data_IF_305799177617
#
_entry.id   IF_305799177617
#
_cell.length_a   1.000
_cell.length_b   1.000
_cell.length_c   1.000
_cell.angle_alpha   90.00
_cell.angle_beta   90.00
_cell.angle_gamma   90.00
#
_symmetry.space_group_name_H-M   'P 1'
#
loop_
_entity.id
_entity.type
_entity.pdbx_description
1 polymer ?
#
# COMPACT_ATOMS: atom_id res chain seq x y z
N UNK A 1 4.86 18.74 -16.52
CA UNK A 1 3.23 18.21 -16.29
C UNK A 1 3.63 17.13 -15.18
N UNK A 2 3.39 17.27 -14.23
CA UNK A 2 3.31 15.80 -13.40
C UNK A 2 2.60 14.87 -13.77
N UNK A 3 2.70 13.85 -14.64
CA UNK A 3 2.28 12.64 -14.67
C UNK A 3 1.53 11.75 -13.74
N UNK A 4 0.60 11.92 -13.97
CA UNK A 4 -0.28 10.83 -12.88
C UNK A 4 -0.03 9.27 -13.11
N UNK A 5 1.04 8.69 -13.56
CA UNK A 5 1.68 7.92 -14.02
C UNK A 5 2.88 7.38 -12.98
N UNK A 6 3.46 8.83 -12.76
CA UNK A 6 4.73 8.84 -11.89
C UNK A 6 4.25 9.34 -10.69
N UNK A 7 2.80 9.51 -10.19
CA UNK A 7 2.13 9.84 -8.86
C UNK A 7 2.15 8.74 -8.80
N UNK A 8 1.75 7.49 -9.52
CA UNK A 8 1.17 5.86 -8.87
C UNK A 8 2.09 5.29 -8.59
N UNK A 9 3.42 5.54 -9.50
CA UNK A 9 5.11 5.12 -8.85
C UNK A 9 5.62 5.61 -7.68
N UNK A 10 4.91 6.56 -7.12
CA UNK A 10 5.54 7.17 -5.93
C UNK A 10 4.67 7.01 -4.57
N UNK A 11 3.32 6.83 -4.84
CA UNK A 11 2.41 5.66 -4.00
C UNK A 11 2.38 4.09 -3.60
N UNK A 12 2.99 3.64 -4.60
CA UNK A 12 3.77 2.43 -4.64
C UNK A 12 5.18 2.19 -3.78
N UNK A 13 5.58 3.53 -4.31
CA UNK A 13 7.09 3.15 -3.74
C UNK A 13 7.29 3.95 -2.30
N UNK A 14 6.63 4.57 -1.63
CA UNK A 14 6.10 4.64 -0.22
C UNK A 14 5.45 3.52 0.59
N UNK A 15 5.06 2.79 -0.44
CA UNK A 15 4.26 1.85 0.64
C UNK A 15 2.69 2.02 0.74
N UNK A 16 2.39 3.01 0.42
CA UNK A 16 1.00 4.16 0.16
C UNK A 16 0.25 3.02 -0.54
N UNK A 17 -1.34 2.91 -0.42
CA UNK A 17 -2.47 2.74 -1.33
C UNK A 17 -2.99 3.67 -1.64
N UNK A 18 -3.95 3.74 -2.83
CA UNK A 18 -4.66 4.45 -3.77
C UNK A 18 -5.91 3.97 -4.47
N UNK A 19 -6.54 4.71 -5.15
CA UNK A 19 -7.51 4.46 -6.14
C UNK A 19 -7.57 5.25 -7.42
N UNK A 20 -7.16 4.45 -8.60
CA UNK A 20 -7.22 5.51 -9.64
C UNK A 20 -8.54 5.20 -10.65
N UNK A 21 -9.12 6.46 -10.51
CA UNK A 21 -10.14 6.38 -10.98
C UNK A 21 -10.19 7.14 -12.12
N UNK A 22 -10.67 6.84 -13.53
CA UNK A 22 -10.95 6.52 -14.55
C UNK A 22 -12.07 6.81 -15.71
N UNK A 23 -12.02 8.09 -16.59
CA UNK A 23 -13.54 7.88 -17.17
C UNK A 23 -13.59 7.28 -18.54
N UNK A 24 -14.41 6.41 -17.92
CA UNK A 24 -14.68 5.40 -19.85
C UNK A 24 -15.47 5.75 -20.62
N UNK A 25 -16.73 6.18 -19.75
CA UNK A 25 -17.66 7.03 -20.91
C UNK A 25 -17.88 7.94 -20.30
N UNK A 26 -18.24 8.87 -21.28
CA UNK A 26 -19.05 10.73 -21.22
C UNK A 26 -19.27 11.03 -22.71
N UNK A 27 -20.88 11.69 -22.01
CA UNK A 27 -22.03 11.99 -23.20
C UNK A 27 -22.87 13.14 -22.60
N UNK A 28 -23.13 13.64 -23.65
CA UNK A 28 -23.79 15.46 -23.77
C UNK A 28 -22.73 16.44 -23.26
N UNK A 29 -22.90 17.11 -22.38
CA UNK A 29 -22.10 18.02 -21.44
C UNK A 29 -21.44 17.77 -20.40
N UNK A 30 -20.53 17.01 -20.53
CA UNK A 30 -19.77 16.46 -19.22
C UNK A 30 -18.64 17.38 -19.64
N UNK A 31 -17.97 17.42 -17.82
CA UNK A 31 -16.59 18.16 -17.43
C UNK A 31 -15.16 18.18 -18.13
N UNK A 32 -14.93 16.70 -18.45
CA UNK A 32 -14.27 16.47 -19.03
C UNK A 32 -14.39 14.57 -20.05
N UNK A 33 -13.25 14.59 -20.50
CA UNK A 33 -13.41 13.84 -21.50
C UNK A 33 -13.15 11.85 -21.45
N UNK A 34 -13.24 11.16 -22.01
CA UNK A 34 -13.27 9.70 -21.80
C UNK A 34 -11.20 9.91 -21.82
N UNK A 35 -11.23 8.42 -21.30
CA UNK A 35 -9.64 8.72 -20.70
C UNK A 35 -9.09 9.90 -19.36
N UNK A 36 -10.34 11.04 -18.95
CA UNK A 36 -9.44 11.60 -17.93
C UNK A 36 -9.14 10.23 -16.60
N UNK A 37 -7.68 10.73 -15.73
CA UNK A 37 -7.71 10.18 -14.56
C UNK A 37 -7.62 10.97 -13.29
N UNK A 38 -7.99 10.45 -12.41
CA UNK A 38 -7.59 10.85 -10.94
C UNK A 38 -7.27 10.16 -9.98
N UNK A 39 -5.89 10.23 -9.43
CA UNK A 39 -5.89 9.37 -8.24
C UNK A 39 -6.51 10.34 -7.31
N UNK A 40 -6.78 9.13 -6.47
CA UNK A 40 -7.67 9.36 -4.59
C UNK A 40 -6.94 8.83 -3.56
N UNK A 41 -6.01 9.05 -2.43
CA UNK A 41 -5.58 8.74 -1.00
C UNK A 41 -6.66 8.49 -0.99
N UNK A 42 -6.57 7.79 0.89
CA UNK A 42 -7.00 7.22 1.54
C UNK A 42 -7.47 8.26 2.45
N UNK A 43 -6.81 9.18 2.28
CA UNK A 43 -7.34 10.84 3.24
C UNK A 43 -8.39 11.66 2.54
N UNK A 44 -8.68 11.18 1.35
CA UNK A 44 -9.79 11.75 0.30
C UNK A 44 -9.24 12.74 -0.62
N UNK A 45 -8.07 12.79 -0.26
CA UNK A 45 -7.04 14.06 -0.99
C UNK A 45 -6.99 13.61 -2.65
N UNK A 46 -6.56 14.28 -3.69
CA UNK A 46 -6.93 13.85 -5.09
C UNK A 46 -5.59 14.31 -5.85
N UNK A 47 -5.23 13.99 -7.14
CA UNK A 47 -4.40 14.27 -7.81
C UNK A 47 -5.00 14.40 -8.96
N UNK A 48 -5.30 15.19 -9.56
CA UNK A 48 -5.75 15.71 -11.28
C UNK A 48 -7.06 15.61 -10.87
N UNK A 49 -7.99 15.63 -11.73
CA UNK A 49 -9.83 15.98 -11.39
C UNK A 49 -10.64 15.59 -12.67
N UNK A 50 -11.42 15.25 -12.74
CA UNK A 50 -12.47 14.44 -13.28
C UNK A 50 -13.99 15.59 -13.12
N UNK A 51 -13.36 16.55 -13.45
CA UNK A 51 -14.56 17.83 -13.42
C UNK A 51 -14.64 18.45 -12.20
N UNK A 52 -14.60 18.29 -11.04
CA UNK A 52 -15.27 19.11 -9.96
C UNK A 52 -15.83 19.06 -9.52
N UNK A 53 -16.87 20.09 -8.45
CA UNK A 53 -17.36 19.74 -7.69
C UNK A 53 -18.07 18.87 -7.26
N UNK A 54 -19.80 18.38 -6.89
CA UNK A 54 -20.36 17.20 -6.35
C UNK A 54 -20.43 16.50 -6.53
N UNK A 55 -19.96 15.98 -8.22
CA UNK A 55 -20.26 14.63 -8.64
C UNK A 55 -18.95 13.81 -8.35
N UNK A 56 -17.52 15.18 -8.10
CA UNK A 56 -16.38 14.67 -8.01
C UNK A 56 -16.15 14.20 -6.72
N UNK A 57 -16.60 14.89 -5.76
CA UNK A 57 -16.60 14.65 -4.30
C UNK A 57 -17.70 13.30 -3.78
N UNK A 58 -18.27 12.91 -4.44
CA UNK A 58 -19.00 11.78 -4.70
C UNK A 58 -18.08 10.63 -4.87
N UNK A 59 -17.69 10.69 -6.09
CA UNK A 59 -16.55 9.45 -7.00
C UNK A 59 -15.29 9.66 -5.60
N UNK A 60 -15.00 10.52 -5.16
CA UNK A 60 -14.07 10.61 -4.10
C UNK A 60 -14.23 9.35 -2.58
N UNK A 61 -15.13 9.85 -2.42
CA UNK A 61 -16.10 8.56 -1.42
C UNK A 61 -15.75 7.43 -1.77
N UNK A 62 -16.46 7.22 -3.01
CA UNK A 62 -16.70 5.52 -3.53
C UNK A 62 -15.34 4.58 -3.64
N UNK A 63 -13.80 6.18 -4.37
CA UNK A 63 -13.03 5.86 -4.39
C UNK A 63 -12.51 5.44 -2.92
N UNK A 64 -12.54 6.18 -2.25
CA UNK A 64 -11.79 6.07 -0.46
C UNK A 64 -12.36 4.29 -0.36
N UNK A 65 -13.59 4.06 -0.47
CA UNK A 65 -14.31 2.96 -0.15
C UNK A 65 -13.75 1.64 -0.93
N UNK A 66 -13.61 2.02 -2.47
CA UNK A 66 -12.62 1.23 -3.11
C UNK A 66 -10.96 0.54 -2.66
N UNK A 67 -10.50 1.35 -1.93
CA UNK A 67 -9.36 1.18 -1.29
C UNK A 67 -9.59 0.54 -0.19
N UNK A 68 -10.34 0.89 0.55
CA UNK A 68 -10.75 -0.03 1.77
C UNK A 68 -11.22 -1.72 1.55
N UNK A 69 -11.70 -1.67 -0.22
CA UNK A 69 -12.32 -3.07 0.15
C UNK A 69 -11.57 -3.82 -0.73
N UNK A 70 -10.30 -3.32 -1.39
CA UNK A 70 -9.71 -3.74 -2.42
C UNK A 70 -10.08 -4.47 -3.46
N UNK A 71 -11.20 -4.00 -4.20
CA UNK A 71 -12.18 -4.55 -5.11
C UNK A 71 -12.34 -3.64 -5.60
N UNK A 72 -12.38 -3.69 -7.61
CA UNK A 72 -12.32 -2.56 -8.47
C UNK A 72 -14.02 -1.97 -8.52
N UNK A 73 -14.56 -0.98 -9.03
CA UNK A 73 -16.06 -0.81 -9.61
C UNK A 73 -16.01 0.50 -10.09
N UNK A 74 -17.08 -0.06 -10.96
CA UNK A 74 -17.79 0.70 -12.20
C UNK A 74 -18.88 1.69 -11.14
N UNK A 75 -18.95 2.87 -12.08
CA UNK A 75 -19.68 3.70 -11.33
C UNK A 75 -20.77 4.63 -12.43
N UNK A 76 -21.68 4.45 -12.33
CA UNK A 76 -22.52 5.50 -13.21
C UNK A 76 -23.38 6.57 -13.05
N UNK A 77 -23.13 7.76 -13.35
CA UNK A 77 -24.00 9.36 -12.82
C UNK A 77 -24.10 9.55 -14.16
N UNK A 78 -25.51 10.00 -13.59
CA UNK A 78 -26.58 10.71 -14.75
C UNK A 78 -26.12 12.67 -13.88
N UNK A 79 -25.95 12.82 -14.73
CA UNK A 79 -25.82 14.65 -14.50
C UNK A 79 -27.11 15.61 -15.15
N UNK A 80 -27.88 15.66 -14.02
CA UNK A 80 -29.39 15.96 -14.04
C UNK A 80 -29.48 16.95 -13.29
N UNK A 81 -30.11 18.24 -13.63
CA UNK A 81 -30.23 19.54 -13.31
C UNK A 81 -30.54 19.87 -12.22
N UNK A 82 -31.20 18.70 -11.34
CA UNK A 82 -31.38 18.67 -10.01
C UNK A 82 -30.21 18.77 -9.29
N UNK A 83 -29.16 18.13 -9.48
CA UNK A 83 -27.89 18.17 -8.92
C UNK A 83 -26.78 19.23 -9.17
N UNK A 84 -27.03 20.02 -10.16
CA UNK A 84 -26.48 20.92 -10.94
C UNK A 84 -26.65 22.29 -9.82
N UNK A 85 -27.94 21.94 -8.93
CA UNK A 85 -28.62 23.31 -8.33
C UNK A 85 -27.63 24.06 -7.16
N UNK A 86 -27.19 24.54 -7.60
CA UNK A 86 -26.97 26.31 -6.97
C UNK A 86 -25.84 26.99 -7.85
N UNK A 87 -24.81 26.52 -8.70
CA UNK A 87 -24.26 27.29 -9.48
C UNK A 87 -23.75 27.59 -11.02
N UNK A 88 -25.46 27.02 -11.89
CA UNK A 88 -25.74 28.20 -12.81
C UNK A 88 -24.88 26.58 -14.24
N UNK A 89 -24.41 26.07 -13.93
CA UNK A 89 -23.77 24.70 -14.60
C UNK A 89 -25.16 23.57 -15.23
N UNK A 90 -25.60 23.75 -15.85
CA UNK A 90 -26.61 23.10 -17.31
C UNK A 90 -25.93 21.92 -18.20
N UNK A 91 -25.12 20.78 -17.14
CA UNK A 91 -24.72 19.81 -17.63
C UNK A 91 -25.60 19.05 -17.67
N UNK A 92 -26.34 18.61 -19.19
CA UNK A 92 -26.99 17.32 -18.86
C UNK A 92 -26.35 16.38 -19.73
N UNK A 93 -25.44 15.33 -18.56
CA UNK A 93 -24.95 14.56 -19.35
C UNK A 93 -24.67 13.29 -18.91
N UNK A 94 -23.95 12.01 -19.44
CA UNK A 94 -23.84 10.40 -18.39
C UNK A 94 -22.46 10.59 -18.19
N UNK A 95 -21.87 9.96 -17.84
CA UNK A 95 -20.35 9.75 -16.97
C UNK A 95 -20.75 8.59 -16.65
N UNK A 96 -19.62 8.35 -17.00
CA UNK A 96 -19.14 6.32 -16.23
C UNK A 96 -17.32 6.94 -16.09
N UNK A 97 -17.33 6.04 -14.67
CA UNK A 97 -16.13 5.76 -14.13
C UNK A 97 -15.79 4.27 -13.86
N UNK A 98 -14.65 4.13 -13.99
CA UNK A 98 -13.71 2.90 -13.32
C UNK A 98 -13.04 3.41 -12.60
N UNK A 99 -12.99 2.65 -11.04
CA UNK A 99 -12.04 3.03 -9.97
C UNK A 99 -11.72 1.71 -10.06
N UNK A 100 -10.61 1.78 -9.89
CA UNK A 100 -9.34 0.70 -9.81
C UNK A 100 -8.27 0.67 -7.90
N UNK A 101 -8.05 0.18 -7.24
CA UNK A 101 -7.44 0.11 -6.27
C UNK A 101 -6.26 -0.06 -6.54
N UNK A 102 -4.91 0.58 -6.36
CA UNK A 102 -3.81 0.64 -6.54
C UNK A 102 -3.51 0.02 -4.63
N UNK A 103 -2.82 -1.30 -5.01
CA UNK A 103 -2.33 -2.09 -3.70
C UNK A 103 -1.16 -2.22 -3.76
N UNK A 104 -0.16 -1.99 -2.77
CA UNK A 104 0.75 -2.66 -2.31
C UNK A 104 0.96 -3.80 -1.86
N UNK A 105 2.25 -4.46 -2.48
CA UNK A 105 2.33 -5.87 -1.83
C UNK A 105 2.96 -5.82 -0.61
N UNK A 106 2.24 -6.62 0.53
CA UNK A 106 2.78 -5.99 2.16
C UNK A 106 4.32 -6.83 2.02
N UNK A 107 5.21 -5.80 2.69
CA UNK A 107 6.45 -6.92 2.90
C UNK A 107 6.64 -7.74 4.52
N UNK A 108 6.98 -8.41 5.12
CA UNK A 108 7.30 -8.87 6.07
C UNK A 108 8.89 -9.57 6.43
N UNK A 109 9.54 -8.35 7.61
CA UNK A 109 10.71 -8.44 7.72
C UNK A 109 10.69 -9.39 8.78
N UNK A 110 11.66 -10.70 8.76
CA UNK A 110 12.19 -11.51 9.50
C UNK A 110 13.13 -11.49 10.69
N UNK A 111 13.53 -10.85 11.42
CA UNK A 111 14.60 -10.54 12.43
C UNK A 111 14.75 -11.91 13.30
N UNK A 112 15.46 -12.93 12.66
CA UNK A 112 16.16 -14.12 13.07
C UNK A 112 15.91 -14.83 12.45
N UNK A 113 16.59 -16.06 12.02
CA UNK A 113 16.83 -16.90 11.18
C UNK A 113 16.24 -18.76 11.59
N UNK A 114 15.75 -18.69 12.89
CA UNK A 114 15.76 -19.79 13.50
C UNK A 114 14.02 -20.51 12.76
N UNK A 115 13.89 -21.40 13.86
CA UNK A 115 12.67 -22.39 13.54
C UNK A 115 10.96 -22.02 13.13
N UNK A 116 11.25 -20.70 14.27
CA UNK A 116 9.79 -19.96 14.04
C UNK A 116 10.12 -19.41 12.72
N UNK A 117 11.52 -18.56 12.18
CA UNK A 117 11.42 -17.78 10.92
C UNK A 117 10.89 -18.78 9.64
N UNK A 118 11.21 -20.04 9.61
CA UNK A 118 11.02 -21.36 8.81
C UNK A 118 9.48 -21.24 8.53
N UNK A 119 8.68 -21.33 9.35
CA UNK A 119 7.50 -21.41 9.46
C UNK A 119 6.70 -20.40 8.80
N UNK A 120 7.54 -19.05 9.70
CA UNK A 120 6.66 -17.74 9.08
C UNK A 120 6.76 -17.31 7.73
N UNK A 121 7.94 -17.71 7.14
CA UNK A 121 8.22 -17.39 6.01
C UNK A 121 7.33 -18.33 4.40
N UNK A 122 6.90 -19.26 5.05
CA UNK A 122 6.08 -20.62 4.59
C UNK A 122 4.92 -19.59 4.75
N UNK A 123 4.13 -19.16 5.35
CA UNK A 123 2.75 -18.74 6.05
C UNK A 123 2.85 -17.31 5.23
N UNK A 124 4.07 -16.62 5.47
CA UNK A 124 3.88 -15.33 4.59
C UNK A 124 3.67 -15.11 3.08
N UNK A 125 4.51 -16.18 2.67
CA UNK A 125 4.50 -16.47 1.37
C UNK A 125 3.22 -16.48 1.13
N UNK A 126 2.64 -18.09 1.76
CA UNK A 126 0.59 -17.94 1.49
C UNK A 126 0.04 -17.48 1.06
N UNK A 127 0.74 -16.15 2.32
CA UNK A 127 -0.82 -15.13 2.77
C UNK A 127 -0.03 -13.92 1.47
N UNK A 128 0.59 -13.95 0.61
CA UNK A 128 1.11 -13.16 -0.68
C UNK A 128 2.19 -11.89 -0.06
N UNK A 129 3.17 -12.12 0.68
CA UNK A 129 4.16 -11.12 1.31
C UNK A 129 5.26 -11.65 0.85
N UNK A 130 5.90 -10.35 0.15
CA UNK A 130 7.35 -10.21 0.30
C UNK A 130 8.31 -10.60 1.61
N UNK A 131 9.25 -10.99 1.39
CA UNK A 131 9.43 -12.40 2.92
C UNK A 131 11.26 -11.29 2.69
N UNK A 132 11.58 -10.59 3.78
CA UNK A 132 12.66 -11.40 4.08
C UNK A 132 13.34 -11.23 5.56
N UNK A 133 14.03 -11.86 5.23
CA UNK A 133 15.40 -12.85 6.72
C UNK A 133 16.28 -12.36 6.72
N UNK A 134 16.74 -11.68 7.94
CA UNK A 134 17.67 -11.41 8.75
C UNK A 134 18.24 -12.00 9.67
N UNK A 135 19.62 -11.99 10.04
CA UNK A 135 20.19 -13.03 11.28
C UNK A 135 22.06 -12.89 10.70
N UNK A 136 22.58 -12.55 12.10
CA UNK A 136 23.93 -12.43 11.90
C UNK A 136 25.01 -13.46 11.87
N UNK A 137 24.05 -14.64 11.78
CA UNK A 137 24.55 -15.88 11.38
C UNK A 137 24.10 -16.54 10.35
N UNK A 138 25.55 -16.78 9.40
CA UNK A 138 25.22 -17.01 7.89
C UNK A 138 24.42 -18.28 7.46
N UNK A 139 24.27 -19.21 8.71
CA UNK A 139 23.98 -21.22 8.49
C UNK A 139 22.57 -20.60 8.87
N UNK A 140 22.24 -19.69 9.86
CA UNK A 140 20.55 -19.33 9.88
C UNK A 140 19.91 -18.31 8.74
N UNK A 141 20.68 -17.86 7.84
CA UNK A 141 20.31 -16.48 6.54
C UNK A 141 20.89 -17.20 5.47
N UNK A 142 19.96 -18.20 4.59
CA UNK A 142 20.74 -18.92 3.82
C UNK A 142 19.53 -19.73 2.59
N UNK A 143 19.75 -18.78 1.66
CA UNK A 143 18.61 -19.22 0.52
C UNK A 143 18.20 -20.56 0.34
N UNK A 144 19.17 -21.50 0.64
CA UNK A 144 18.94 -23.58 1.39
C UNK A 144 17.41 -23.23 2.17
N UNK A 145 17.53 -22.18 3.31
CA UNK A 145 16.80 -22.65 4.43
C UNK A 145 15.52 -21.56 4.07
N UNK A 146 15.54 -20.52 3.08
CA UNK A 146 14.49 -19.71 3.04
C UNK A 146 14.53 -19.51 1.66
N UNK A 147 13.97 -20.79 0.96
CA UNK A 147 14.04 -20.44 -0.68
C UNK A 147 12.77 -19.16 -0.85
N UNK A 148 11.95 -19.33 -0.53
CA UNK A 148 10.62 -18.47 -0.21
C UNK A 148 11.08 -16.72 -0.33
N UNK A 149 12.25 -16.28 0.48
CA UNK A 149 12.26 -15.13 0.78
C UNK A 149 13.31 -14.55 -0.55
N UNK A 150 12.83 -13.27 -0.86
CA UNK A 150 13.29 -12.42 -1.78
C UNK A 150 14.53 -11.64 -1.59
N UNK A 151 14.26 -11.25 -0.03
CA UNK A 151 15.80 -11.10 0.69
C UNK A 151 15.90 -11.93 2.05
N UNK A 152 17.61 -12.33 1.68
CA UNK A 152 18.73 -12.69 2.61
C UNK A 152 19.44 -12.13 3.14
N UNK A 153 19.29 -11.09 4.60
CA UNK A 153 21.02 -10.79 4.73
C UNK A 153 21.16 -11.82 5.94
N UNK A 154 22.71 -11.40 5.94
CA UNK A 154 23.71 -12.62 6.71
C UNK A 154 24.38 -11.42 7.29
N UNK A 155 24.20 -10.64 7.95
CA UNK A 155 24.52 -9.89 8.96
C UNK A 155 24.01 -9.41 10.14
N UNK A 156 25.20 -8.94 11.09
CA UNK A 156 24.80 -8.24 11.71
C UNK A 156 23.51 -7.31 11.97
N UNK A 157 22.90 -7.26 12.31
CA UNK A 157 21.03 -6.62 12.47
C UNK A 157 21.48 -5.35 12.42
N UNK A 158 22.27 -4.48 12.72
CA UNK A 158 22.42 -2.82 13.11
C UNK A 158 22.98 -2.62 11.20
N UNK A 159 24.14 -3.12 10.78
CA UNK A 159 24.54 -3.33 9.59
C UNK A 159 23.34 -3.56 8.40
N UNK A 160 22.30 -4.12 8.79
CA UNK A 160 21.31 -4.70 7.79
C UNK A 160 20.05 -3.63 7.53
N UNK A 161 20.22 -2.66 8.61
CA UNK A 161 18.91 -1.44 8.78
C UNK A 161 19.20 -0.39 7.61
N UNK A 162 20.15 0.13 7.11
CA UNK A 162 20.12 0.85 6.06
C UNK A 162 20.32 -0.26 4.66
N UNK A 163 19.94 -1.18 4.67
CA UNK A 163 19.83 -1.96 3.84
C UNK A 163 18.32 -2.27 3.15
N UNK A 164 17.85 -2.35 4.30
CA UNK A 164 15.77 -2.47 4.10
C UNK A 164 15.08 -1.38 4.25
N UNK A 165 14.09 -1.34 3.38
CA UNK A 165 13.64 -0.19 3.43
C UNK A 165 12.28 -0.37 3.71
N UNK A 166 11.79 0.12 4.94
CA UNK A 166 10.92 -0.15 6.03
C UNK A 166 9.54 1.23 5.27
N UNK A 167 8.28 0.73 4.97
CA UNK A 167 7.44 1.57 4.57
C UNK A 167 5.70 1.11 5.37
N UNK A 168 4.91 2.34 5.22
CA UNK A 168 3.36 1.74 5.76
C UNK A 168 2.65 0.36 5.13
N UNK A 169 3.18 -0.56 4.24
CA UNK A 169 3.10 -1.85 4.21
C UNK A 169 3.81 -3.00 4.60
N UNK A 170 5.29 -2.47 5.45
CA UNK A 170 5.87 -3.14 5.87
C UNK A 170 5.23 -3.99 7.38
N UNK A 171 5.84 -4.98 7.49
CA UNK A 171 5.60 -6.07 8.47
C UNK A 171 6.82 -6.57 9.60
N UNK A 172 7.02 -6.06 10.26
CA UNK A 172 8.29 -6.22 11.52
C UNK A 172 7.92 -7.49 12.14
N UNK A 173 8.72 -8.46 12.57
CA UNK A 173 8.58 -9.80 13.29
C UNK A 173 10.16 -10.06 13.76
N UNK A 174 9.85 -9.92 15.19
CA UNK A 174 11.48 -10.12 15.63
C UNK A 174 11.59 -11.72 16.56
N UNK A 175 12.60 -12.47 16.05
CA UNK A 175 12.69 -13.78 16.53
C UNK A 175 13.99 -14.17 16.72
N UNK A 176 14.56 -13.34 17.08
CA UNK A 176 16.73 -13.44 17.62
C UNK A 176 16.60 -14.38 18.25
N UNK A 177 17.99 -14.70 18.36
CA UNK A 177 18.33 -15.75 19.37
C UNK A 177 18.52 -15.23 20.91
N UNK A 178 18.68 -13.88 20.66
CA UNK A 178 19.42 -13.51 22.05
C UNK A 178 18.41 -11.77 22.33
N UNK A 179 18.63 -11.53 23.43
CA UNK A 179 17.85 -10.47 24.16
C UNK A 179 18.14 -9.06 23.93
N UNK A 180 19.55 -9.00 23.65
CA UNK A 180 20.18 -7.98 23.09
C UNK A 180 20.16 -7.89 22.05
N UNK A 181 19.77 -8.38 20.99
CA UNK A 181 19.24 -8.64 19.22
C UNK A 181 17.93 -7.73 19.45
N UNK A 182 17.35 -8.78 20.04
CA UNK A 182 15.75 -8.16 20.18
C UNK A 182 15.48 -6.53 20.57
N UNK A 183 16.35 -6.24 21.70
CA UNK A 183 15.94 -5.29 22.15
C UNK A 183 16.79 -4.09 20.91
N UNK A 184 18.23 -4.27 20.21
CA UNK A 184 18.50 -3.39 19.41
C UNK A 184 17.65 -3.45 17.99
N UNK A 185 17.01 -4.29 17.63
CA UNK A 185 16.20 -4.83 16.76
C UNK A 185 14.69 -3.96 17.00
N UNK A 186 14.06 -3.87 18.19
CA UNK A 186 12.99 -3.50 18.41
C UNK A 186 13.26 -1.90 18.86
N UNK A 187 14.49 -1.66 19.37
CA UNK A 187 14.38 0.04 19.25
C UNK A 187 14.41 0.76 18.25
N UNK A 188 15.11 0.28 16.93
CA UNK A 188 15.01 0.46 15.71
C UNK A 188 13.77 0.52 14.57
N UNK A 189 13.11 -0.84 15.42
CA UNK A 189 12.17 -0.82 14.73
C UNK A 189 10.39 -0.26 14.48
N UNK A 190 10.63 0.71 16.51
CA UNK A 190 9.09 1.93 16.73
C UNK A 190 9.91 3.08 15.94
N UNK A 191 11.02 3.18 15.51
CA UNK A 191 11.68 4.22 14.69
C UNK A 191 10.85 4.23 13.30
N UNK A 192 10.45 3.38 12.68
CA UNK A 192 10.08 3.24 11.58
C UNK A 192 8.85 3.53 10.97
N UNK A 193 8.21 3.76 9.64
CA UNK A 193 6.65 3.66 9.54
C UNK A 193 6.31 2.08 9.80
N UNK A 194 7.01 1.24 10.09
CA UNK A 194 6.18 0.24 9.57
C UNK A 194 5.19 -0.37 10.06
N UNK A 195 3.40 -1.28 9.57
CA UNK A 195 2.40 -0.99 9.95
C UNK A 195 2.14 -1.59 11.16
N UNK A 196 3.30 -3.07 11.15
CA UNK A 196 3.31 -3.83 12.56
C UNK A 196 4.41 -4.16 12.87
N UNK A 197 5.07 -3.93 14.27
CA UNK A 197 6.20 -4.81 14.83
C UNK A 197 5.25 -6.09 15.85
N UNK A 198 5.76 -7.02 15.62
CA UNK A 198 6.04 -7.98 16.15
C UNK A 198 7.04 -8.03 17.25
N UNK A 199 7.18 -8.88 18.49
CA UNK A 199 8.30 -9.74 19.30
C UNK A 199 8.09 -10.84 20.09
N UNK A 200 8.78 -12.06 20.00
CA UNK A 200 8.45 -13.14 20.61
C UNK A 200 9.36 -12.60 22.07
N UNK A 201 9.03 -12.80 23.36
CA UNK A 201 9.11 -12.68 24.86
C UNK A 201 8.35 -13.99 25.26
N UNK A 202 9.51 -14.26 26.33
CA UNK A 202 9.17 -14.90 27.47
C UNK A 202 8.55 -14.01 28.63
N UNK A 203 7.63 -14.68 29.86
CA UNK A 203 7.29 -13.90 30.65
C UNK A 203 8.08 -13.35 31.44
N UNK A 204 9.22 -13.42 31.16
CA UNK A 204 10.51 -12.53 32.00
C UNK A 204 11.49 -11.64 31.26
N UNK A 205 10.71 -11.25 29.71
CA UNK A 205 11.22 -9.97 29.03
C UNK A 205 10.42 -9.11 28.85
#
# INVERSE_FOLDING_TARGET
MNDIYQEIVKVKAGGEEAALVTVVSASGSTPREEGTKMLVRPDGSIFGTIGGGSLEAQIVEEAVKVIRQGKPKRLHRSLTAKEAGEEGMICGGDLEVFIEPILTSPALYIFGGGHIALALTKMGKLCGFNIAVVDDRADFASAERFPEAEVILAEDFTKSFPKIKIDKSSYIVIVTHGHQHDEVVLEWAVGTPAKYIGMIGSKTK
#
